data_IF_015868360146
#
_entry.id   IF_015868360146
#
_cell.length_a   1.000
_cell.length_b   1.000
_cell.length_c   1.000
_cell.angle_alpha   90.00
_cell.angle_beta   90.00
_cell.angle_gamma   90.00
#
_symmetry.space_group_name_H-M   'P 1'
#
loop_
_entity.id
_entity.type
_entity.pdbx_description
1 polymer ?
#
# COMPACT_ATOMS: atom_id res chain seq x y z
N UNK A 1 -2.49 15.38 15.78
CA UNK A 1 -1.29 15.10 15.74
C UNK A 1 -0.65 15.91 15.87
N UNK A 2 1.11 15.93 16.36
CA UNK A 2 2.13 16.73 16.40
C UNK A 2 2.47 17.99 15.46
N UNK A 3 2.37 19.15 15.92
CA UNK A 3 2.57 20.57 14.84
C UNK A 3 3.87 20.21 13.94
N UNK A 4 4.88 19.69 15.20
CA UNK A 4 6.46 19.83 14.02
C UNK A 4 6.44 18.37 12.79
N UNK A 5 5.71 17.50 13.27
CA UNK A 5 5.35 16.18 12.48
C UNK A 5 4.67 16.68 10.60
N UNK A 6 3.88 17.53 11.15
CA UNK A 6 3.15 18.59 9.54
C UNK A 6 3.91 19.42 9.21
N UNK A 7 4.64 20.16 10.07
CA UNK A 7 5.50 21.23 9.25
C UNK A 7 6.81 20.32 8.67
N UNK A 8 7.41 19.24 9.10
CA UNK A 8 8.01 18.29 8.84
C UNK A 8 7.66 17.32 7.91
N UNK A 9 6.79 17.27 7.51
CA UNK A 9 5.99 16.62 6.18
C UNK A 9 5.87 17.47 4.85
N UNK A 10 5.48 18.59 5.15
CA UNK A 10 5.47 20.17 4.37
C UNK A 10 6.42 20.23 3.75
N UNK A 11 7.59 20.59 4.45
CA UNK A 11 8.95 20.92 4.21
C UNK A 11 10.08 19.72 2.65
N UNK A 12 9.68 18.61 3.40
CA UNK A 12 9.87 17.24 2.41
C UNK A 12 8.57 17.47 1.44
N UNK A 13 7.85 17.85 1.36
CA UNK A 13 6.94 17.71 -0.34
C UNK A 13 7.19 19.09 -0.64
N UNK A 14 7.33 20.08 -0.06
CA UNK A 14 7.51 21.57 -1.02
C UNK A 14 8.64 21.55 -1.57
N UNK A 15 9.96 20.76 -1.43
CA UNK A 15 11.44 20.71 -1.51
C UNK A 15 11.56 19.14 -2.15
N UNK A 16 9.94 18.42 -2.40
CA UNK A 16 10.67 17.25 -3.29
C UNK A 16 11.12 17.53 -4.16
N UNK A 17 12.18 16.33 -4.87
CA UNK A 17 13.11 16.59 -6.28
C UNK A 17 11.99 16.61 -7.38
N UNK A 18 12.90 17.18 -8.42
CA UNK A 18 12.09 17.84 -9.86
C UNK A 18 11.37 16.87 -10.15
N UNK A 19 11.56 15.46 -10.25
CA UNK A 19 11.25 14.16 -11.07
C UNK A 19 9.60 13.45 -9.83
N UNK A 20 9.54 14.21 -8.64
CA UNK A 20 8.46 14.05 -8.24
C UNK A 20 6.88 14.83 -8.70
N UNK A 21 6.25 14.93 -9.24
CA UNK A 21 4.61 15.97 -8.82
C UNK A 21 4.47 15.56 -7.65
N UNK A 22 3.89 16.75 -6.89
CA UNK A 22 3.03 17.13 -5.72
C UNK A 22 1.76 17.19 -5.84
N UNK A 23 0.84 15.97 -5.72
CA UNK A 23 0.08 15.28 -5.82
C UNK A 23 -1.31 16.05 -4.80
N UNK A 24 -0.56 15.61 -3.83
CA UNK A 24 -1.72 15.85 -2.58
C UNK A 24 -0.89 16.46 -1.13
N UNK A 25 -1.66 17.12 -0.76
CA UNK A 25 -0.83 17.05 0.95
C UNK A 25 -2.37 17.58 1.68
N UNK A 26 -2.51 16.70 3.18
CA UNK A 26 -3.25 16.77 3.95
C UNK A 26 -2.87 17.65 5.26
N UNK A 27 -3.53 18.87 4.89
CA UNK A 27 -2.87 19.92 6.01
C UNK A 27 -3.36 19.70 7.76
N UNK A 28 -4.64 18.58 7.90
CA UNK A 28 -4.52 18.17 9.43
C UNK A 28 -4.28 17.00 9.73
N UNK A 29 -3.28 16.23 8.79
CA UNK A 29 -2.56 15.06 9.35
C UNK A 29 -1.05 15.33 8.87
N UNK A 30 -1.14 15.96 8.09
CA UNK A 30 0.60 16.18 7.49
C UNK A 30 0.81 15.08 6.72
N UNK A 31 -0.37 14.00 6.40
CA UNK A 31 0.03 13.35 5.00
C UNK A 31 0.26 13.77 3.64
N UNK A 32 0.92 12.76 3.08
CA UNK A 32 0.92 13.62 1.27
C UNK A 32 0.93 12.46 0.44
N UNK A 33 0.88 13.15 -0.66
CA UNK A 33 1.51 12.58 -2.05
C UNK A 33 2.34 12.44 -2.93
N UNK A 34 3.63 12.19 -3.26
CA UNK A 34 3.97 12.38 -4.27
C UNK A 34 3.95 11.78 -4.89
N UNK A 35 4.54 11.87 -6.86
CA UNK A 35 4.33 10.74 -7.33
C UNK A 35 5.27 11.22 -8.44
N UNK A 36 6.13 9.86 -8.72
CA UNK A 36 7.09 10.05 -10.24
C UNK A 36 6.67 10.46 -11.13
N UNK A 37 7.27 11.14 -12.06
CA UNK A 37 6.68 11.39 -13.04
C UNK A 37 6.63 10.36 -14.25
N UNK A 38 7.63 9.38 -14.30
CA UNK A 38 7.44 8.05 -14.79
C UNK A 38 6.46 6.79 -14.10
N UNK A 39 5.84 7.22 -13.05
CA UNK A 39 5.03 6.29 -12.62
C UNK A 39 3.51 6.19 -13.56
N UNK A 40 3.29 4.98 -14.07
CA UNK A 40 2.26 4.67 -14.51
C UNK A 40 0.60 4.76 -13.57
N UNK A 41 -0.32 6.32 -13.74
CA UNK A 41 -0.93 6.88 -12.56
C UNK A 41 -2.26 5.49 -13.23
N UNK A 42 -2.60 4.73 -12.11
CA UNK A 42 -4.13 4.07 -12.06
C UNK A 42 -4.23 4.77 -10.64
N UNK A 43 -6.40 4.79 -10.97
CA UNK A 43 -7.06 5.36 -10.42
C UNK A 43 -6.79 5.02 -8.52
N UNK A 44 -7.01 3.43 -9.07
CA UNK A 44 -6.87 2.66 -7.42
C UNK A 44 -5.83 2.81 -6.77
N UNK A 45 -4.45 3.10 -7.27
CA UNK A 45 -3.59 3.37 -6.40
C UNK A 45 -3.51 5.08 -5.94
N UNK A 46 -3.64 5.79 -6.89
CA UNK A 46 -4.21 7.30 -6.39
C UNK A 46 -5.12 7.71 -5.18
N UNK A 47 -6.05 6.51 -5.21
CA UNK A 47 -7.51 6.68 -4.23
C UNK A 47 -6.22 6.22 -2.73
N UNK A 48 -5.92 4.83 -2.93
CA UNK A 48 -4.86 4.34 -1.67
C UNK A 48 -4.36 5.27 -1.21
N UNK A 49 -3.32 5.92 -2.05
CA UNK A 49 -2.23 7.54 -1.83
C UNK A 49 -2.81 8.46 -0.84
N UNK A 50 -4.03 8.82 -1.66
CA UNK A 50 -4.76 10.19 -0.63
C UNK A 50 -5.72 9.26 -0.07
N UNK A 51 -5.97 8.04 0.28
CA UNK A 51 -6.38 7.39 1.94
C UNK A 51 -5.66 7.24 2.79
N UNK A 52 -4.33 6.95 2.45
CA UNK A 52 -3.34 6.86 3.21
C UNK A 52 -2.62 8.51 3.76
N UNK A 53 -2.54 9.36 2.85
CA UNK A 53 -2.36 10.52 3.06
C UNK A 53 -3.08 10.99 4.15
N UNK A 54 -4.29 11.10 4.28
CA UNK A 54 -5.47 11.72 4.80
C UNK A 54 -5.43 11.37 6.17
N UNK A 55 -4.73 9.70 6.47
CA UNK A 55 -4.71 9.16 8.16
C UNK A 55 -3.30 9.71 8.78
N UNK A 56 -2.31 10.77 7.57
CA UNK A 56 -1.35 11.08 8.30
C UNK A 56 0.20 10.47 7.83
N UNK A 57 0.10 9.37 6.57
CA UNK A 57 1.21 9.01 6.04
C UNK A 57 1.74 9.25 4.77
N UNK A 58 2.93 9.69 4.48
CA UNK A 58 3.68 10.27 3.53
C UNK A 58 3.91 9.20 2.49
N UNK A 59 2.66 9.40 1.20
CA UNK A 59 3.19 8.25 0.28
C UNK A 59 4.02 8.88 -1.12
N UNK A 60 4.79 8.11 -1.49
CA UNK A 60 5.83 8.37 -2.62
C UNK A 60 5.30 7.59 -3.69
N UNK A 61 5.02 7.58 -4.81
CA UNK A 61 4.73 6.76 -6.09
C UNK A 61 6.07 6.66 -6.29
N UNK A 62 6.58 5.58 -6.69
CA UNK A 62 8.01 5.21 -7.21
C UNK A 62 7.85 4.92 -8.37
N UNK A 63 9.26 5.33 -9.52
CA UNK A 63 9.33 5.19 -10.79
C UNK A 63 9.25 3.78 -11.41
N UNK A 64 7.97 3.42 -12.00
CA UNK A 64 7.55 1.71 -12.95
C UNK A 64 9.18 1.69 -14.39
N UNK A 65 9.77 2.96 -14.36
CA UNK A 65 10.74 2.38 -15.10
C UNK A 65 12.08 1.89 -14.43
N UNK A 66 12.51 1.09 -14.65
CA UNK A 66 13.24 0.26 -14.28
C UNK A 66 14.05 -0.55 -15.37
N UNK A 67 15.85 -0.78 -14.99
CA UNK A 67 16.44 -1.40 -15.94
C UNK A 67 16.03 -2.94 -16.26
N UNK A 68 16.00 -3.28 -17.46
CA UNK A 68 15.50 -4.59 -17.78
C UNK A 68 16.05 -5.99 -16.91
N UNK A 69 14.90 -6.89 -16.25
CA UNK A 69 15.16 -7.97 -15.12
C UNK A 69 15.15 -6.90 -13.74
N UNK A 70 15.40 -5.65 -13.83
CA UNK A 70 14.48 -5.55 -11.94
C UNK A 70 13.53 -4.89 -11.97
N UNK A 71 12.52 -5.09 -11.06
CA UNK A 71 11.01 -4.63 -10.70
C UNK A 71 11.59 -3.76 -9.43
N UNK A 72 10.95 -2.80 -10.04
CA UNK A 72 10.46 -1.57 -8.81
C UNK A 72 9.17 -1.61 -8.76
N UNK A 73 9.11 -1.81 -6.80
CA UNK A 73 7.92 -1.44 -6.23
C UNK A 73 7.32 -0.14 -6.16
N UNK A 74 5.66 -0.17 -6.05
CA UNK A 74 4.60 1.02 -6.91
C UNK A 74 5.18 2.19 -5.91
N UNK A 75 5.20 1.82 -4.07
CA UNK A 75 5.47 2.97 -3.24
C UNK A 75 6.35 2.79 -2.61
N UNK A 76 6.89 4.02 -1.72
CA UNK A 76 7.42 3.85 -0.45
C UNK A 76 6.58 5.10 -0.02
N UNK A 77 5.98 4.22 1.98
CA UNK A 77 5.28 4.99 2.70
C UNK A 77 6.04 4.84 3.76
N UNK A 78 6.00 6.07 4.71
CA UNK A 78 7.26 5.89 5.72
C UNK A 78 8.02 5.83 5.37
N UNK A 79 8.90 5.39 4.26
CA UNK A 79 10.26 5.04 4.28
C UNK A 79 10.29 3.50 4.22
N UNK A 80 8.87 2.81 4.10
CA UNK A 80 8.70 1.55 3.62
C UNK A 80 8.37 1.15 2.78
N UNK A 81 8.48 -0.10 1.84
CA UNK A 81 8.54 -0.64 0.29
C UNK A 81 7.37 -1.28 -0.10
N UNK A 82 6.56 -0.60 -0.36
CA UNK A 82 5.07 -0.82 -0.64
C UNK A 82 4.72 -1.36 -1.73
N UNK A 83 3.54 -2.39 -1.86
CA UNK A 83 3.08 -2.93 -2.96
C UNK A 83 1.47 -2.58 -2.81
N UNK A 84 0.26 -2.32 -3.62
CA UNK A 84 -0.42 -2.13 -4.04
C UNK A 84 -1.19 -3.37 -4.66
N UNK A 85 -2.40 -3.97 -3.95
CA UNK A 85 -3.06 -4.82 -4.86
C UNK A 85 -4.36 -4.75 -4.66
N UNK A 86 -4.91 -4.60 -5.55
CA UNK A 86 -6.77 -4.32 -6.34
C UNK A 86 -7.28 -5.43 -6.30
N UNK A 87 -8.53 -5.28 -4.99
CA UNK A 87 -9.70 -6.66 -5.68
C UNK A 87 -11.01 -6.36 -6.16
N UNK A 88 -10.86 -6.20 -7.76
CA UNK A 88 -12.31 -5.73 -8.23
C UNK A 88 -14.01 -6.17 -7.74
N UNK A 89 -14.64 -5.76 -8.72
CA UNK A 89 -16.05 -7.05 -9.22
C UNK A 89 -15.52 -7.94 -10.10
N UNK A 90 -14.51 -7.92 -10.79
CA UNK A 90 -13.87 -8.52 -11.98
C UNK A 90 -13.22 -10.12 -10.98
N UNK A 91 -12.87 -9.72 -10.39
CA UNK A 91 -12.02 -11.01 -9.15
C UNK A 91 -12.69 -12.13 -8.92
N UNK A 92 -13.08 -13.19 -9.13
CA UNK A 92 -14.01 -14.03 -9.31
C UNK A 92 -13.39 -15.13 -7.34
N UNK A 93 -11.66 -14.88 -7.66
CA UNK A 93 -11.08 -15.92 -6.47
C UNK A 93 -10.70 -14.98 -5.62
N UNK A 94 -11.16 -14.60 -5.06
CA UNK A 94 -10.59 -13.47 -3.81
C UNK A 94 -9.24 -14.07 -2.95
N UNK A 95 -9.52 -15.28 -2.64
CA UNK A 95 -8.72 -16.27 -1.77
C UNK A 95 -7.33 -15.95 -2.93
N UNK A 96 -7.28 -16.83 -4.17
CA UNK A 96 -6.34 -16.71 -4.97
C UNK A 96 -5.32 -15.61 -4.74
N UNK A 97 -6.37 -14.61 -5.52
CA UNK A 97 -5.90 -13.42 -5.54
C UNK A 97 -5.04 -12.43 -4.60
N UNK A 98 -5.76 -12.49 -3.39
CA UNK A 98 -4.91 -12.16 -2.01
C UNK A 98 -3.37 -13.33 -2.08
N UNK A 99 -3.70 -14.09 -2.30
CA UNK A 99 -2.08 -14.74 -2.18
C UNK A 99 -1.01 -14.76 -3.18
N UNK A 100 -1.96 -14.53 -4.47
CA UNK A 100 -0.70 -14.24 -5.26
C UNK A 100 -0.33 -12.82 -5.32
N UNK A 101 -1.03 -12.22 -5.01
CA UNK A 101 -0.57 -10.12 -5.11
C UNK A 101 0.28 -10.43 -3.76
N UNK A 102 0.55 -10.86 -2.94
CA UNK A 102 1.45 -11.12 -1.41
C UNK A 102 2.35 -11.45 -1.68
N UNK A 103 2.62 -12.71 -2.47
CA UNK A 103 3.78 -13.26 -3.06
C UNK A 103 4.32 -13.17 -4.02
N UNK A 104 3.79 -12.24 -4.76
CA UNK A 104 4.72 -10.99 -6.23
C UNK A 104 5.02 -9.45 -5.46
N UNK A 105 4.28 -8.96 -3.99
CA UNK A 105 4.68 -8.21 -3.68
C UNK A 105 6.30 -8.17 -2.98
N UNK A 106 6.21 -9.85 -2.53
CA UNK A 106 7.76 -10.21 -1.65
C UNK A 106 8.54 -9.94 -2.61
N UNK A 107 8.35 -10.86 -4.32
CA UNK A 107 9.27 -10.78 -4.79
C UNK A 107 9.90 -9.45 -5.39
N UNK A 108 9.26 -7.96 -4.87
CA UNK A 108 9.76 -7.22 -5.10
C UNK A 108 10.42 -6.65 -4.03
N UNK A 109 10.39 -7.14 -2.89
CA UNK A 109 11.40 -6.48 -1.78
C UNK A 109 10.51 -5.86 -0.71
N UNK A 110 9.03 -6.00 -1.48
CA UNK A 110 8.08 -5.33 -0.13
C UNK A 110 8.10 -5.47 0.76
N UNK A 111 8.22 -5.03 2.05
CA UNK A 111 7.90 -5.26 3.16
C UNK A 111 5.77 -5.00 3.89
N UNK A 112 5.18 -4.24 3.28
CA UNK A 112 3.76 -3.83 3.51
C UNK A 112 3.08 -4.30 2.05
N UNK A 113 2.03 -4.89 1.83
CA UNK A 113 1.01 -5.23 1.11
C UNK A 113 -0.47 -4.24 1.79
N UNK A 114 -0.90 -3.58 0.65
CA UNK A 114 -1.92 -2.43 0.55
C UNK A 114 -2.68 -3.36 -0.40
N UNK A 115 -4.00 -3.70 0.23
CA UNK A 115 -5.14 -4.01 -0.66
C UNK A 115 -6.12 -3.08 -0.47
N UNK A 116 -6.25 -2.80 -1.78
CA UNK A 116 -7.46 -1.74 -2.24
C UNK A 116 -9.34 -3.12 -2.34
N UNK A 117 -10.11 -2.91 -1.43
CA UNK A 117 -10.85 -4.18 -1.65
C UNK A 117 -11.95 -2.96 -2.71
N UNK A 118 -12.02 -3.06 -4.06
CA UNK A 118 -12.84 -2.15 -4.65
C UNK A 118 -13.57 -2.92 -5.31
N UNK A 119 -14.85 -3.20 -4.38
CA UNK A 119 -15.58 -4.05 -4.45
C UNK A 119 -17.05 -3.94 -3.71
N UNK A 120 -18.41 -3.96 -4.02
CA UNK A 120 -19.20 -3.78 -2.67
C UNK A 120 -19.58 -5.01 -2.06
N UNK A 121 -19.40 -6.14 -2.65
CA UNK A 121 -18.94 -7.51 -2.08
C UNK A 121 -18.03 -8.18 -2.06
N UNK A 122 -17.59 -8.87 -0.61
CA UNK A 122 -16.35 -9.41 -0.43
C UNK A 122 -16.70 -10.17 1.39
N UNK A 123 -15.90 -10.80 1.17
CA UNK A 123 -15.78 -12.13 2.34
C UNK A 123 -14.46 -12.02 3.04
N UNK A 124 -14.35 -11.83 4.25
CA UNK A 124 -13.13 -11.66 4.80
C UNK A 124 -12.58 -12.62 5.05
N UNK A 125 -13.09 -14.01 5.35
CA UNK A 125 -12.63 -15.41 5.53
C UNK A 125 -11.81 -15.69 4.13
N UNK A 126 -11.95 -15.28 2.92
CA UNK A 126 -11.24 -15.67 1.61
C UNK A 126 -10.14 -14.71 1.67
N UNK A 127 -10.09 -13.53 1.71
CA UNK A 127 -8.62 -12.54 2.41
C UNK A 127 -8.13 -13.03 3.43
N UNK A 128 -8.75 -13.38 4.65
CA UNK A 128 -7.65 -14.23 5.25
C UNK A 128 -7.15 -15.46 4.89
N UNK A 129 -7.96 -16.20 4.62
CA UNK A 129 -7.26 -17.37 4.29
C UNK A 129 -6.50 -17.88 2.80
N UNK A 130 -6.20 -16.39 1.73
CA UNK A 130 -5.38 -16.18 1.12
C UNK A 130 -4.05 -15.24 2.11
N UNK A 131 -4.55 -14.63 2.91
CA UNK A 131 -3.13 -14.04 3.50
C UNK A 131 -2.46 -15.37 4.25
N UNK A 132 -3.31 -16.70 4.62
CA UNK A 132 -2.75 -17.95 5.57
C UNK A 132 -1.64 -18.17 4.54
N UNK A 133 -2.30 -18.67 3.06
CA UNK A 133 -1.89 -19.45 2.14
C UNK A 133 -0.73 -18.71 1.65
N UNK A 134 -0.54 -17.84 1.67
CA UNK A 134 0.61 -16.85 1.72
C UNK A 134 1.78 -16.60 2.99
N UNK A 135 1.58 -16.50 3.69
CA UNK A 135 2.68 -16.61 4.71
C UNK A 135 2.84 -17.97 5.18
N UNK A 136 2.08 -18.87 5.39
CA UNK A 136 2.85 -20.33 4.93
C UNK A 136 3.91 -20.22 3.81
N UNK A 137 3.83 -20.02 2.84
CA UNK A 137 5.19 -20.38 1.72
C UNK A 137 6.34 -19.61 2.26
N UNK A 138 5.64 -17.84 3.38
CA UNK A 138 6.68 -16.70 3.38
C UNK A 138 7.72 -17.04 4.27
N UNK A 139 8.84 -18.16 3.94
CA UNK A 139 10.17 -18.77 5.04
C UNK A 139 10.55 -17.35 5.25
N UNK A 140 11.37 -16.34 4.73
CA UNK A 140 11.85 -15.51 5.09
C UNK A 140 11.27 -14.24 5.46
N UNK A 141 9.77 -14.23 5.77
CA UNK A 141 8.98 -13.23 6.44
C UNK A 141 8.99 -11.71 6.26
N UNK A 142 8.87 -11.87 4.71
CA UNK A 142 9.51 -10.14 4.03
C UNK A 142 8.40 -9.54 4.30
N UNK A 143 7.16 -10.22 3.98
CA UNK A 143 6.01 -8.88 4.42
C UNK A 143 5.36 -8.95 6.05
N UNK A 144 5.94 -7.67 6.39
CA UNK A 144 5.49 -7.47 7.32
C UNK A 144 4.39 -6.98 8.39
N UNK A 145 3.64 -6.21 7.50
CA UNK A 145 2.74 -6.01 6.94
C UNK A 145 1.03 -5.59 6.28
N UNK A 146 0.01 -5.77 6.24
CA UNK A 146 -1.07 -6.02 5.74
C UNK A 146 -1.79 -4.40 5.73
N UNK A 147 -2.47 -3.72 4.88
CA UNK A 147 -3.23 -2.92 5.28
C UNK A 147 -4.46 -2.77 4.14
N UNK A 148 -6.28 -3.30 4.37
CA UNK A 148 -6.85 -3.24 3.86
C UNK A 148 -7.57 -1.88 3.86
N UNK A 149 -7.77 -0.99 2.61
CA UNK A 149 -8.28 -0.29 2.08
C UNK A 149 -9.52 -0.51 1.09
N UNK A 150 -10.61 0.11 1.71
CA UNK A 150 -12.22 -0.09 1.38
C UNK A 150 -12.41 1.65 0.88
N UNK A 151 -13.68 1.15 -0.21
CA UNK A 151 -14.42 2.60 -1.15
C UNK A 151 -14.46 3.76 -0.46
N UNK A 152 -15.07 2.82 0.73
CA UNK A 152 -15.56 4.13 2.53
C UNK A 152 -14.69 5.05 2.73
N UNK A 153 -13.50 4.85 2.29
CA UNK A 153 -11.70 5.37 3.04
C UNK A 153 -11.65 4.67 4.12
N UNK A 154 -12.62 3.57 4.59
CA UNK A 154 -11.82 2.83 5.74
C UNK A 154 -10.57 2.29 5.30
N UNK A 155 -9.66 2.34 6.41
CA UNK A 155 -8.49 1.33 6.41
C UNK A 155 -8.39 0.38 7.78
N UNK A 156 -8.03 -0.91 7.43
CA UNK A 156 -7.86 -1.95 8.41
C UNK A 156 -6.52 -2.50 8.33
N UNK A 157 -5.08 -2.40 9.75
CA UNK A 157 -3.98 -2.37 9.13
C UNK A 157 -4.10 -3.84 10.73
N UNK A 158 -3.28 -5.11 9.98
CA UNK A 158 -2.68 -5.79 11.21
C UNK A 158 -0.97 -5.82 10.71
N UNK A 159 -0.45 -6.01 12.15
CA UNK A 159 1.00 -6.59 11.86
C UNK A 159 1.15 -8.07 11.53
N UNK A 160 1.91 -8.51 10.89
CA UNK A 160 2.51 -10.52 10.88
C UNK A 160 1.96 -10.87 12.29
N UNK A 161 2.82 -9.86 12.87
CA UNK A 161 2.87 -10.46 14.10
C UNK A 161 1.59 -10.64 14.71
N UNK A 162 0.67 -9.98 14.89
CA UNK A 162 -0.85 -9.98 15.07
C UNK A 162 -1.54 -10.93 14.60
N UNK A 163 -1.20 -11.39 13.27
CA UNK A 163 -1.90 -12.37 12.58
C UNK A 163 -1.60 -13.55 13.17
N UNK A 164 -0.14 -13.90 12.73
CA UNK A 164 0.11 -15.45 13.77
C UNK A 164 -0.34 -15.46 14.67
N UNK A 165 -0.35 -14.83 15.66
CA UNK A 165 -0.87 -14.48 16.98
C UNK A 165 -2.67 -14.40 16.92
N UNK A 166 -3.39 -14.90 15.81
CA UNK A 166 -4.51 -15.33 15.67
C UNK A 166 -5.45 -13.57 15.39
N UNK A 167 -4.94 -12.94 15.44
CA UNK A 167 -5.97 -11.27 14.97
C UNK A 167 -6.46 -11.75 13.40
N UNK A 168 -7.52 -11.23 12.77
CA UNK A 168 -8.35 -11.59 11.72
C UNK A 168 -8.28 -10.30 10.85
N UNK A 169 -8.41 -9.90 9.94
CA UNK A 169 -9.78 -8.85 9.06
C UNK A 169 -11.14 -9.24 9.48
#
# INVERSE_FOLDING_TARGET
MNSEYIQTSRAIYENAEPQYRRYYFDEGSGGFVLIHQQHNLNNSEIFVAEVLAKIGKRVTLLSEQAAEGTRTPDAEIDGQICEFKELTESTRNIRYRVQEGISRAKRQGATVVIIHVNRETYEFWKINDGIRKAFYWDETQLIQTLILVFNSEETQEIAREEWENGRRF
#
